data_IF_379179285340
#
_entry.id   IF_379179285340
#
_cell.length_a   1.000
_cell.length_b   1.000
_cell.length_c   1.000
_cell.angle_alpha   90.00
_cell.angle_beta   90.00
_cell.angle_gamma   90.00
#
_symmetry.space_group_name_H-M   'P 1'
#
loop_
_entity.id
_entity.type
_entity.pdbx_description
1 polymer ?
#
# COMPACT_ATOMS: atom_id res chain seq x y z
N UNK A 1 7.56 -11.98 4.34
CA UNK A 1 7.42 -12.59 5.93
C UNK A 1 8.58 -12.46 6.80
N UNK A 2 8.40 -11.35 7.46
CA UNK A 2 8.83 -10.89 9.16
C UNK A 2 8.80 -12.32 9.84
N UNK A 3 10.01 -12.93 9.82
CA UNK A 3 10.46 -14.19 10.65
C UNK A 3 10.03 -14.09 12.26
N UNK A 4 8.90 -14.25 12.81
CA UNK A 4 8.76 -13.78 13.98
C UNK A 4 9.84 -14.61 14.74
N UNK A 5 10.57 -14.07 15.38
CA UNK A 5 11.53 -14.18 16.52
C UNK A 5 10.52 -15.05 17.62
N UNK A 6 10.99 -16.69 17.68
CA UNK A 6 10.03 -17.89 18.48
C UNK A 6 10.66 -17.24 20.24
N UNK A 7 10.07 -16.05 20.71
CA UNK A 7 10.07 -15.49 21.77
C UNK A 7 8.51 -16.23 22.59
N UNK A 8 8.54 -16.46 23.08
CA UNK A 8 7.31 -17.44 24.24
C UNK A 8 6.95 -15.94 25.00
N UNK A 9 6.55 -15.16 23.96
CA UNK A 9 5.73 -13.51 24.99
C UNK A 9 3.76 -14.21 24.54
N UNK A 10 3.11 -14.01 25.79
CA UNK A 10 1.80 -13.95 25.42
C UNK A 10 1.01 -13.64 24.37
N UNK A 11 0.55 -13.85 23.32
CA UNK A 11 -0.20 -13.06 22.49
C UNK A 11 -0.72 -12.06 22.83
N UNK A 12 -1.50 -11.33 24.24
CA UNK A 12 -1.85 -10.25 24.31
C UNK A 12 -0.65 -9.43 24.33
N UNK A 13 0.88 -9.75 25.23
CA UNK A 13 1.74 -9.18 25.45
C UNK A 13 2.35 -8.41 23.93
N UNK A 14 2.42 -9.27 22.56
CA UNK A 14 3.02 -8.85 22.10
C UNK A 14 1.75 -7.70 20.80
N UNK A 15 0.60 -7.80 21.17
CA UNK A 15 -0.29 -7.34 20.83
C UNK A 15 -0.41 -5.68 21.25
N UNK A 16 -0.50 -5.38 22.62
CA UNK A 16 -0.27 -4.18 23.23
C UNK A 16 1.08 -3.74 22.88
N UNK A 17 2.01 -4.29 22.87
CA UNK A 17 3.52 -3.82 22.20
C UNK A 17 3.55 -3.27 21.46
N UNK A 18 3.08 -3.98 20.42
CA UNK A 18 2.28 -3.77 18.60
C UNK A 18 1.51 -2.06 18.54
N UNK A 19 0.62 -1.86 19.51
CA UNK A 19 -0.46 -1.06 19.96
C UNK A 19 0.95 0.33 20.20
N UNK A 20 1.50 0.47 21.26
CA UNK A 20 2.50 0.66 21.77
C UNK A 20 3.18 1.76 20.73
N UNK A 21 4.28 0.91 19.88
CA UNK A 21 4.92 1.10 18.88
C UNK A 21 4.18 1.92 17.89
N UNK A 22 3.00 1.68 17.64
CA UNK A 22 1.66 2.36 16.97
C UNK A 22 1.79 3.53 16.67
N UNK A 23 1.19 3.78 18.21
CA UNK A 23 0.65 5.04 18.86
C UNK A 23 1.68 6.34 19.27
N UNK A 24 3.25 5.50 19.18
CA UNK A 24 4.69 6.10 19.22
C UNK A 24 4.85 6.74 18.02
N UNK A 25 4.42 5.82 17.12
CA UNK A 25 4.98 6.26 15.89
C UNK A 25 4.12 7.57 15.42
N UNK A 26 2.99 7.90 15.18
CA UNK A 26 1.59 8.44 14.99
C UNK A 26 2.06 9.56 16.09
N UNK A 27 2.20 9.78 17.50
CA UNK A 27 2.62 10.66 18.02
C UNK A 27 4.30 11.36 17.54
N UNK A 28 4.69 10.71 16.81
CA UNK A 28 6.39 11.29 16.55
C UNK A 28 6.22 12.11 14.61
N UNK A 29 4.68 11.37 14.11
CA UNK A 29 4.52 11.92 12.84
C UNK A 29 3.94 13.20 13.26
N UNK A 30 3.26 13.67 14.03
CA UNK A 30 2.54 14.73 14.66
C UNK A 30 3.49 15.46 14.96
N UNK A 31 4.49 15.18 16.10
CA UNK A 31 5.78 15.96 16.17
C UNK A 31 6.50 16.81 15.13
N UNK A 32 6.85 16.22 14.10
CA UNK A 32 6.84 16.53 12.82
C UNK A 32 6.10 17.62 11.97
N UNK A 33 4.47 17.52 12.62
CA UNK A 33 4.10 18.65 11.42
C UNK A 33 3.13 17.94 10.57
N UNK A 34 3.18 16.26 10.88
CA UNK A 34 2.33 15.19 9.97
C UNK A 34 0.81 15.53 10.23
N UNK A 35 -0.01 15.71 9.67
CA UNK A 35 -1.82 15.25 10.33
C UNK A 35 -2.20 14.33 9.66
N UNK A 36 -1.67 13.46 10.74
CA UNK A 36 -2.36 12.03 10.97
C UNK A 36 -3.97 11.72 11.16
N UNK A 37 -4.34 10.68 10.40
CA UNK A 37 -5.72 10.55 10.17
C UNK A 37 -5.89 8.79 10.86
N UNK A 38 -6.12 8.37 12.20
CA UNK A 38 -5.67 6.93 12.73
C UNK A 38 -7.28 6.44 12.37
N UNK A 39 -7.31 5.37 11.36
CA UNK A 39 -8.58 4.45 11.57
C UNK A 39 -8.40 3.23 12.27
N UNK A 40 -9.77 3.08 12.66
CA UNK A 40 -9.54 1.89 13.57
C UNK A 40 -9.90 0.80 12.89
N UNK A 41 -9.30 -0.79 13.10
CA UNK A 41 -10.07 -1.83 12.34
C UNK A 41 -10.83 -2.52 13.10
N UNK A 42 -11.71 -3.27 12.29
CA UNK A 42 -12.49 -4.08 13.24
C UNK A 42 -12.55 -5.24 13.51
N UNK A 43 -12.56 -5.79 15.00
CA UNK A 43 -12.14 -6.87 15.17
C UNK A 43 -12.66 -8.47 14.43
N UNK A 44 -13.55 -7.95 13.67
CA UNK A 44 -14.59 -9.20 12.96
C UNK A 44 -14.50 -8.59 11.57
N UNK A 45 -14.52 -9.49 10.24
CA UNK A 45 -13.29 -10.11 10.13
C UNK A 45 -11.70 -9.63 10.70
N UNK A 46 -10.98 -10.62 11.08
CA UNK A 46 -9.66 -10.83 11.07
C UNK A 46 -8.74 -10.20 10.46
N UNK A 47 -8.42 -8.67 10.24
CA UNK A 47 -7.31 -8.68 9.36
C UNK A 47 -6.20 -8.19 9.25
N UNK A 48 -5.28 -9.38 10.17
CA UNK A 48 -3.62 -9.00 10.71
C UNK A 48 -2.92 -8.20 10.10
N UNK A 49 -3.09 -7.61 8.04
CA UNK A 49 -2.21 -6.73 7.57
C UNK A 49 -2.89 -5.22 7.38
N UNK A 50 -3.66 -5.26 7.99
CA UNK A 50 -4.66 -3.93 7.74
C UNK A 50 -4.24 -3.00 7.80
N UNK A 51 -2.71 -2.94 8.34
CA UNK A 51 -1.87 -1.75 9.25
C UNK A 51 -1.56 -1.32 7.62
N UNK A 52 -1.41 -1.86 6.15
CA UNK A 52 -0.84 -1.23 4.88
C UNK A 52 -1.80 -1.27 4.19
N UNK A 53 -2.90 0.08 4.43
CA UNK A 53 -4.04 0.46 3.33
C UNK A 53 -3.30 0.84 2.00
N UNK A 54 -2.45 1.17 2.30
CA UNK A 54 -1.64 1.76 0.70
C UNK A 54 -1.66 0.49 -0.20
N UNK A 55 -1.73 -0.76 -0.29
CA UNK A 55 -1.89 -1.78 -0.92
C UNK A 55 -3.64 -2.29 -1.66
N UNK A 56 -4.24 -1.31 -0.99
CA UNK A 56 -6.09 -1.93 -1.79
C UNK A 56 -6.59 -0.29 -2.13
N UNK A 57 -5.88 0.87 -1.72
CA UNK A 57 -6.06 2.22 -2.08
C UNK A 57 -5.20 3.29 -2.51
N UNK A 58 -5.80 3.87 -3.07
CA UNK A 58 -4.94 5.25 -3.06
C UNK A 58 -5.67 6.60 -3.37
N UNK A 59 -4.93 7.38 -2.73
CA UNK A 59 -5.53 9.56 -3.29
C UNK A 59 -4.57 9.79 -4.19
N UNK A 60 -5.15 10.84 -5.04
CA UNK A 60 -4.58 11.65 -5.65
C UNK A 60 -5.07 12.71 -5.69
N UNK A 61 -4.24 13.73 -5.93
CA UNK A 61 -4.19 15.44 -5.49
C UNK A 61 -5.19 15.88 -7.05
N UNK A 62 -5.68 15.30 -7.79
CA UNK A 62 -6.63 15.97 -8.71
C UNK A 62 -8.55 15.15 -7.99
N UNK A 63 -8.14 14.28 -7.00
CA UNK A 63 -9.59 13.94 -6.33
C UNK A 63 -9.83 12.72 -7.01
N UNK A 64 -9.24 12.04 -7.51
CA UNK A 64 -8.68 10.33 -7.87
C UNK A 64 -8.84 9.42 -6.60
N UNK A 65 -9.62 8.57 -6.15
CA UNK A 65 -9.76 7.46 -5.61
C UNK A 65 -9.59 6.30 -6.67
N UNK A 66 -8.79 5.36 -5.84
CA UNK A 66 -8.64 4.03 -6.88
C UNK A 66 -8.47 2.97 -5.64
N UNK A 67 -9.10 1.85 -5.82
CA UNK A 67 -8.69 0.67 -5.22
C UNK A 67 -8.36 -0.21 -6.34
N UNK A 68 -7.77 -1.09 -5.58
CA UNK A 68 -6.66 -2.14 -6.46
C UNK A 68 -6.63 -3.70 -6.32
N UNK A 69 -6.71 -4.70 -7.08
CA UNK A 69 -6.79 -6.02 -6.96
C UNK A 69 -5.85 -6.61 -6.16
N UNK A 70 -6.02 -7.42 -4.95
CA UNK A 70 -5.06 -8.37 -4.02
C UNK A 70 -4.37 -9.74 -4.12
N UNK A 71 -3.82 -9.74 -4.47
CA UNK A 71 -3.42 -11.06 -4.55
C UNK A 71 -4.00 -12.36 -3.66
N UNK A 72 -4.06 -11.79 -2.10
CA UNK A 72 -4.28 -12.91 -1.25
C UNK A 72 -5.47 -12.30 -0.95
N UNK A 73 -6.62 -13.55 -0.97
CA UNK A 73 -7.87 -13.75 -0.25
C UNK A 73 -8.34 -12.88 0.60
N UNK A 74 -7.86 -13.07 1.87
CA UNK A 74 -7.68 -12.92 3.52
C UNK A 74 -7.59 -10.94 3.22
N UNK A 75 -6.49 -10.53 2.51
CA UNK A 75 -6.59 -9.02 2.55
C UNK A 75 -7.38 -8.05 1.50
N UNK A 76 -8.36 -9.26 0.85
CA UNK A 76 -9.42 -8.12 -0.04
C UNK A 76 -10.78 -7.69 1.04
N UNK A 77 -10.77 -8.32 1.77
CA UNK A 77 -11.99 -7.81 3.59
C UNK A 77 -11.55 -6.66 4.02
N UNK A 78 -9.79 -6.24 3.60
CA UNK A 78 -9.22 -4.91 4.18
C UNK A 78 -9.92 -3.52 3.27
N UNK A 79 -10.30 -4.10 2.26
CA UNK A 79 -11.54 -2.96 1.57
C UNK A 79 -12.67 -2.59 1.92
N UNK A 80 -12.28 -1.14 2.40
CA UNK A 80 -13.50 -1.25 3.89
C UNK A 80 -14.23 0.31 3.47
N UNK A 81 -15.55 0.09 3.36
CA UNK A 81 -16.15 1.09 2.53
C UNK A 81 -16.30 2.31 3.54
N UNK A 82 -16.85 1.65 4.66
CA UNK A 82 -17.01 3.05 6.14
C UNK A 82 -15.47 3.89 6.24
N UNK A 83 -14.43 3.30 5.99
CA UNK A 83 -13.18 4.07 5.73
C UNK A 83 -13.09 4.96 4.34
N UNK A 84 -14.02 4.82 3.20
CA UNK A 84 -13.95 5.65 2.35
C UNK A 84 -14.67 6.52 2.17
N UNK A 85 -15.84 6.34 3.03
CA UNK A 85 -16.75 7.30 3.46
C UNK A 85 -16.32 8.71 4.20
N UNK A 86 -15.68 7.38 5.32
CA UNK A 86 -15.08 8.64 6.10
C UNK A 86 -14.19 9.62 5.93
N UNK A 87 -13.25 9.23 5.02
CA UNK A 87 -11.99 10.49 4.40
C UNK A 87 -12.89 10.84 3.24
N UNK A 88 -14.02 10.52 3.18
CA UNK A 88 -15.21 11.57 1.79
C UNK A 88 -15.85 12.59 2.27
N UNK A 89 -15.86 12.99 3.84
CA UNK A 89 -15.97 13.77 4.64
C UNK A 89 -15.01 14.87 5.12
N UNK A 90 -13.66 14.49 4.72
CA UNK A 90 -12.62 15.34 5.45
C UNK A 90 -11.96 15.60 3.19
N UNK A 91 -12.39 15.28 2.49
CA UNK A 91 -10.98 15.05 1.34
C UNK A 91 -12.49 15.12 0.11
N UNK A 92 -12.21 16.02 -1.12
CA UNK A 92 -12.81 15.98 -2.23
C UNK A 92 -12.49 14.89 -3.14
N UNK A 93 -13.83 13.84 -2.93
CA UNK A 93 -13.47 12.58 -3.64
C UNK A 93 -14.37 12.97 -4.92
N UNK A 94 -13.65 13.11 -6.23
CA UNK A 94 -14.67 13.57 -7.66
C UNK A 94 -14.50 12.17 -8.05
N UNK A 95 -13.67 11.39 -8.54
CA UNK A 95 -13.73 10.15 -9.29
C UNK A 95 -13.16 8.82 -8.41
N UNK A 96 -13.74 7.98 -8.64
CA UNK A 96 -13.78 6.80 -8.11
C UNK A 96 -13.36 5.34 -9.29
N UNK A 97 -12.17 5.39 -9.28
CA UNK A 97 -11.82 3.99 -10.24
C UNK A 97 -11.67 2.50 -9.06
N UNK A 98 -12.22 1.39 -9.74
CA UNK A 98 -11.79 -0.13 -9.33
C UNK A 98 -11.17 -1.00 -10.63
N UNK A 99 -10.14 -1.46 -9.92
CA UNK A 99 -9.33 -2.71 -11.10
C UNK A 99 -9.64 -3.64 -10.25
N UNK A 100 -10.34 -3.65 -9.13
CA UNK A 100 -10.64 -4.90 -8.36
C UNK A 100 -11.05 -6.48 -9.31
N UNK A 101 -11.89 -6.38 -10.35
CA UNK A 101 -12.43 -7.28 -10.89
C UNK A 101 -11.09 -7.84 -11.81
N UNK A 102 -9.45 -7.30 -11.83
CA UNK A 102 -8.93 -8.18 -12.40
C UNK A 102 -8.47 -9.31 -11.17
N UNK A 103 -9.25 -9.46 -10.13
CA UNK A 103 -8.61 -10.51 -8.99
C UNK A 103 -9.53 -11.97 -9.48
N UNK A 104 -10.29 -11.89 -10.48
CA UNK A 104 -10.84 -13.12 -11.32
C UNK A 104 -10.65 -13.65 -12.27
N UNK A 105 -8.95 -12.94 -13.06
CA UNK A 105 -8.35 -13.26 -14.14
C UNK A 105 -6.85 -13.16 -13.18
N UNK A 106 -6.93 -13.62 -12.20
CA UNK A 106 -5.90 -13.80 -11.24
C UNK A 106 -4.45 -12.60 -11.34
N UNK A 107 -4.71 -11.64 -11.95
CA UNK A 107 -4.14 -10.11 -12.02
C UNK A 107 -4.27 -9.10 -11.17
N UNK A 108 -2.59 -9.07 -10.09
CA UNK A 108 -2.92 -8.18 -9.03
C UNK A 108 -2.06 -7.16 -9.47
N UNK A 109 -2.36 -5.73 -8.73
CA UNK A 109 -1.37 -4.72 -8.55
C UNK A 109 -2.04 -4.46 -7.21
N UNK A 110 -1.31 -4.28 -6.39
CA UNK A 110 -1.44 -3.62 -4.58
C UNK A 110 -1.08 -2.81 -4.52
N UNK A 111 -1.43 -1.38 -5.42
CA UNK A 111 -1.20 -0.30 -4.84
C UNK A 111 -0.29 0.66 -4.80
N UNK A 112 0.12 1.23 -3.58
CA UNK A 112 1.59 1.86 -3.71
C UNK A 112 2.60 0.91 -2.96
N UNK A 113 2.27 -0.26 -2.79
CA UNK A 113 2.83 -1.26 -2.35
C UNK A 113 4.16 -1.66 -3.69
N UNK A 114 2.63 -1.96 -5.00
CA UNK A 114 3.59 -2.45 -6.07
C UNK A 114 4.28 -1.36 -6.97
N UNK A 115 3.56 -0.26 -6.96
CA UNK A 115 4.29 1.24 -7.49
C UNK A 115 4.97 2.08 -6.72
N UNK A 116 5.48 2.67 -6.62
CA UNK A 116 6.39 4.11 -6.44
C UNK A 116 5.95 5.19 -7.00
N UNK A 117 5.66 6.26 -6.83
CA UNK A 117 4.97 7.14 -7.87
C UNK A 117 5.57 8.58 -7.43
N UNK A 118 6.20 8.99 -8.28
CA UNK A 118 6.88 9.88 -8.58
C UNK A 118 5.98 10.83 -9.25
N UNK A 119 5.23 11.65 -8.05
CA UNK A 119 4.08 12.54 -8.01
C UNK A 119 3.94 13.58 -9.18
N UNK A 120 5.41 14.49 -8.90
CA UNK A 120 6.03 15.81 -9.78
C UNK A 120 6.21 15.53 -11.17
N UNK A 121 6.96 14.61 -11.30
CA UNK A 121 7.62 13.88 -12.96
C UNK A 121 6.36 12.96 -13.39
N UNK A 122 5.38 12.72 -13.16
CA UNK A 122 4.52 11.50 -13.25
C UNK A 122 5.42 10.40 -13.44
N UNK A 123 5.81 9.70 -13.04
CA UNK A 123 6.84 8.39 -13.47
C UNK A 123 6.24 7.32 -12.15
N UNK A 124 5.77 6.25 -12.68
CA UNK A 124 5.61 5.22 -12.05
C UNK A 124 6.79 4.72 -11.94
N UNK A 125 7.28 3.94 -10.93
CA UNK A 125 8.54 2.61 -10.99
C UNK A 125 7.88 1.49 -10.54
N UNK A 126 8.15 0.60 -10.98
CA UNK A 126 7.39 -0.84 -10.71
C UNK A 126 8.07 -2.12 -10.58
N UNK A 127 8.59 -2.55 -9.62
CA UNK A 127 9.34 -3.84 -9.80
C UNK A 127 8.08 -5.27 -9.97
N UNK A 128 7.82 -5.44 -11.19
CA UNK A 128 6.96 -6.95 -11.44
C UNK A 128 7.40 -7.94 -11.00
N UNK A 129 6.42 -8.62 -10.44
CA UNK A 129 5.97 -10.07 -9.94
C UNK A 129 4.41 -10.52 -9.56
N UNK A 130 4.40 -11.84 -9.35
CA UNK A 130 3.19 -12.14 -9.31
C UNK A 130 1.82 -10.79 -8.44
N UNK A 131 2.15 -10.16 -7.69
CA UNK A 131 1.35 -9.28 -7.32
C UNK A 131 1.81 -7.84 -8.04
N UNK A 132 2.30 -7.42 -8.66
CA UNK A 132 2.22 -6.23 -9.77
C UNK A 132 2.47 -6.86 -11.20
N UNK A 133 1.30 -6.92 -11.88
CA UNK A 133 1.11 -7.03 -13.31
C UNK A 133 1.27 -5.84 -14.23
N UNK A 134 1.62 -6.40 -15.89
CA UNK A 134 2.31 -5.33 -15.90
C UNK A 134 0.99 -4.53 -16.92
N UNK A 135 0.08 -5.25 -17.22
CA UNK A 135 -0.80 -4.95 -17.71
C UNK A 135 -1.57 -3.12 -16.97
N UNK A 136 -2.06 -4.38 -15.51
CA UNK A 136 -2.15 -3.25 -14.84
C UNK A 136 -1.56 -1.89 -14.35
N UNK A 137 -0.41 -1.64 -14.59
CA UNK A 137 0.42 -0.70 -14.39
C UNK A 137 0.29 -0.02 -15.95
N UNK A 138 0.09 -0.46 -16.68
CA UNK A 138 -0.39 0.17 -18.15
C UNK A 138 -1.47 1.16 -18.24
N UNK A 139 -2.46 0.35 -17.64
CA UNK A 139 -4.00 1.12 -17.37
C UNK A 139 -3.63 1.77 -16.25
N UNK A 140 -3.22 2.02 -15.39
CA UNK A 140 -3.01 2.61 -14.12
C UNK A 140 -2.62 3.82 -14.90
N UNK A 141 -1.04 3.86 -15.61
CA UNK A 141 -0.66 5.00 -16.15
C UNK A 141 -0.89 5.74 -17.34
N UNK A 142 -1.95 5.03 -18.07
CA UNK A 142 -3.05 5.49 -19.34
C UNK A 142 -4.16 6.19 -18.43
N UNK A 143 -4.70 5.49 -16.86
CA UNK A 143 -5.29 6.64 -16.76
C UNK A 143 -5.47 7.87 -15.86
N UNK A 144 -4.25 7.99 -15.34
CA UNK A 144 -3.28 8.72 -14.29
C UNK A 144 -2.04 9.82 -14.76
N UNK A 145 -1.71 9.62 -16.43
CA UNK A 145 -1.09 10.26 -17.10
C UNK A 145 0.19 10.33 -17.10
N UNK A 146 0.76 8.97 -16.25
CA UNK A 146 2.37 8.48 -16.04
C UNK A 146 2.72 7.97 -16.72
N UNK A 147 3.59 8.34 -16.93
CA UNK A 147 4.82 7.08 -17.75
C UNK A 147 5.66 6.07 -16.71
N UNK A 148 5.34 5.11 -17.43
CA UNK A 148 6.20 3.66 -16.94
C UNK A 148 7.07 3.30 -16.82
N UNK A 149 8.00 3.24 -15.48
CA UNK A 149 9.67 2.50 -15.40
C UNK A 149 9.07 0.86 -14.64
N UNK A 150 9.19 -0.31 -15.40
CA UNK A 150 9.15 -1.16 -14.75
C UNK A 150 10.40 -2.17 -14.99
N UNK A 151 10.89 -3.17 -13.83
CA UNK A 151 12.05 -3.79 -13.55
C UNK A 151 11.94 -5.16 -13.20
N UNK A 152 12.71 -6.09 -12.99
CA UNK A 152 12.69 -7.18 -12.18
C UNK A 152 13.86 -6.93 -11.37
N UNK A 153 13.48 -7.52 -9.81
CA UNK A 153 14.24 -7.56 -9.02
C UNK A 153 14.19 -8.95 -7.83
N UNK A 154 15.44 -9.52 -7.19
CA UNK A 154 15.51 -10.29 -6.70
C UNK A 154 16.29 -10.27 -5.70
N UNK A 155 15.98 -10.80 -4.72
CA UNK A 155 16.85 -10.81 -3.25
C UNK A 155 18.16 -11.82 -3.78
N UNK A 156 19.49 -11.42 -2.41
CA UNK A 156 20.27 -12.10 -2.81
C UNK A 156 20.18 -13.86 -2.91
N UNK A 157 18.96 -14.01 -2.48
CA UNK A 157 18.82 -15.88 -2.93
C UNK A 157 18.06 -15.65 -4.14
N UNK A 158 18.15 -15.05 -5.32
CA UNK A 158 17.50 -14.89 -5.79
C UNK A 158 15.39 -14.83 -6.27
N UNK A 159 15.07 -15.02 -4.89
CA UNK A 159 13.98 -14.65 -5.01
C UNK A 159 12.88 -13.20 -5.22
N UNK A 160 12.24 -13.29 -5.78
CA UNK A 160 11.36 -12.18 -6.52
C UNK A 160 11.19 -10.92 -5.40
N UNK A 161 11.29 -10.18 -5.69
CA UNK A 161 11.22 -8.54 -4.71
C UNK A 161 9.34 -8.61 -5.25
N UNK A 162 8.21 -8.89 -4.31
CA UNK A 162 6.51 -8.86 -4.38
C UNK A 162 6.10 -7.77 -4.49
N UNK A 163 7.03 -6.43 -4.14
CA UNK A 163 6.32 -5.12 -3.85
C UNK A 163 7.70 -4.01 -4.12
N UNK A 164 7.32 -2.61 -4.87
CA UNK A 164 8.41 -1.78 -5.16
C UNK A 164 8.83 -1.11 -3.44
N UNK A 165 7.62 -1.41 -2.82
CA UNK A 165 8.13 -0.38 -1.91
C UNK A 165 8.84 -1.13 -0.60
N UNK A 166 9.08 -2.07 -0.50
CA UNK A 166 10.15 -2.83 0.14
C UNK A 166 11.94 -2.39 0.08
N UNK A 167 11.91 -1.80 -1.20
CA UNK A 167 13.15 -1.75 -1.94
C UNK A 167 13.38 0.02 -2.18
N UNK A 168 12.56 0.43 -2.45
CA UNK A 168 12.98 2.15 -3.03
C UNK A 168 11.83 2.94 -2.20
N UNK A 169 11.96 3.96 -2.35
CA UNK A 169 11.42 5.07 -1.70
C UNK A 169 11.50 6.35 -2.82
N UNK A 170 10.66 7.20 -3.08
CA UNK A 170 10.84 8.43 -3.51
C UNK A 170 10.36 9.71 -2.69
N UNK A 171 11.24 10.62 -1.96
CA UNK A 171 10.72 12.01 -2.13
C UNK A 171 11.05 13.14 -2.75
N UNK A 172 10.85 14.62 -2.42
CA UNK A 172 11.15 15.81 -3.56
C UNK A 172 12.61 15.99 -4.13
N UNK A 173 13.46 15.42 -3.16
CA UNK A 173 14.60 15.85 -3.52
C UNK A 173 15.99 14.81 -3.13
N UNK A 174 15.22 13.61 -2.99
CA UNK A 174 15.93 12.28 -3.18
C UNK A 174 15.36 11.03 -3.33
N UNK A 175 16.10 9.95 -3.29
CA UNK A 175 15.75 8.35 -3.23
C UNK A 175 16.50 7.36 -2.37
N UNK A 176 15.47 6.59 -1.81
CA UNK A 176 16.15 5.93 -1.00
C UNK A 176 16.00 4.30 -1.65
N UNK A 177 16.88 3.68 -2.47
CA UNK A 177 16.90 2.83 -2.95
C UNK A 177 17.79 1.33 -2.69
N UNK A 178 17.66 0.27 -2.27
CA UNK A 178 18.27 -0.78 -1.69
C UNK A 178 18.98 -1.54 -3.11
N UNK A 179 20.08 -1.98 -3.53
CA UNK A 179 21.06 -2.09 -4.27
C UNK A 179 21.50 -3.78 -4.37
#
# INVERSE_FOLDING_TARGET
AFKTNDGKGNKDDINVKALEEFDNFVLKLKDVGVNVIVMHDTPNPKKPDAIFPNNWISFHGNGTLITYPMATPNRRIERREDIIDSLGLLFDIRHRYSFESSEEEGDYLEGTGSMILDRTNKIVYACLSPRTNIFLLDRFCLLMGYSLVSFFSTDKEGKEIYHTNVMMAIADQYVVICL
#
